data_IF_049018507211
#
_entry.id   IF_049018507211
#
_cell.length_a   1.000
_cell.length_b   1.000
_cell.length_c   1.000
_cell.angle_alpha   90.00
_cell.angle_beta   90.00
_cell.angle_gamma   90.00
#
_symmetry.space_group_name_H-M   'P 1'
#
loop_
_entity.id
_entity.type
_entity.pdbx_description
1 polymer ?
#
# COMPACT_ATOMS: atom_id res chain seq x y z
N UNK A 1 -11.36 -0.28 4.88
CA UNK A 1 -11.04 -1.05 5.98
C UNK A 1 -10.74 -0.44 7.35
N UNK A 2 -9.63 0.02 7.22
CA UNK A 2 -9.30 0.72 8.42
C UNK A 2 -8.20 2.26 7.57
N UNK A 3 -8.22 2.44 6.67
CA UNK A 3 -7.31 3.41 5.95
C UNK A 3 -5.95 3.27 6.51
N UNK A 4 -5.27 2.14 7.23
CA UNK A 4 -3.61 2.17 7.51
C UNK A 4 -3.13 1.33 6.58
N UNK A 5 -3.82 0.53 5.81
CA UNK A 5 -3.25 -0.36 4.61
C UNK A 5 -3.51 -0.11 3.21
N UNK A 6 -2.43 -0.11 2.41
CA UNK A 6 -2.46 -0.39 1.31
C UNK A 6 -2.29 -1.29 0.48
N UNK A 7 -3.17 -2.34 -0.77
CA UNK A 7 -2.66 -2.82 -0.84
C UNK A 7 -2.11 -2.78 -2.72
N UNK A 8 -1.12 -3.49 -3.35
CA UNK A 8 -0.99 -3.25 -4.86
C UNK A 8 -0.19 -4.44 -5.54
N UNK A 9 -1.41 -4.85 -6.45
CA UNK A 9 -0.93 -6.08 -7.74
C UNK A 9 0.32 -5.72 -8.58
N UNK A 10 1.30 -6.50 -8.76
CA UNK A 10 2.86 -5.96 -9.37
C UNK A 10 2.46 -6.92 -10.93
N UNK A 11 3.36 -6.54 -11.71
CA UNK A 11 3.96 -7.25 -12.78
C UNK A 11 4.62 -8.38 -12.51
N UNK A 12 5.40 -8.51 -11.73
CA UNK A 12 6.27 -8.61 -10.74
C UNK A 12 5.69 -10.48 -9.81
N UNK A 13 4.24 -10.56 -10.32
CA UNK A 13 3.41 -11.83 -9.74
C UNK A 13 3.32 -11.75 -8.50
N UNK A 14 3.63 -10.70 -7.42
CA UNK A 14 3.24 -10.47 -6.28
C UNK A 14 2.53 -9.59 -5.77
N UNK A 15 1.55 -9.99 -4.98
CA UNK A 15 0.61 -8.90 -4.46
C UNK A 15 1.47 -8.03 -3.16
N UNK A 16 1.41 -6.63 -2.60
CA UNK A 16 2.24 -6.58 -1.39
C UNK A 16 1.22 -5.55 -0.58
N UNK A 17 1.37 -5.41 0.75
CA UNK A 17 1.06 -4.88 1.32
C UNK A 17 1.66 -3.87 2.21
N UNK A 18 1.30 -2.50 2.09
CA UNK A 18 2.11 -1.43 2.56
C UNK A 18 1.03 -1.02 3.67
N UNK A 19 1.96 -0.53 4.57
CA UNK A 19 1.65 0.50 5.61
C UNK A 19 1.53 1.85 5.47
N UNK A 20 0.52 2.27 5.56
CA UNK A 20 0.28 3.99 5.23
C UNK A 20 0.90 4.88 6.16
N UNK A 21 1.49 4.02 7.23
CA UNK A 21 1.95 5.59 8.05
C UNK A 21 3.72 5.50 7.86
N UNK A 22 4.09 4.65 7.93
CA UNK A 22 5.28 4.40 7.77
C UNK A 22 5.83 4.31 6.20
N UNK A 23 4.56 4.24 5.24
CA UNK A 23 4.91 3.79 3.66
C UNK A 23 5.77 2.31 3.74
N UNK A 24 6.54 1.63 4.63
CA UNK A 24 7.27 0.69 4.35
C UNK A 24 6.37 -1.02 3.42
N UNK A 25 7.05 -1.48 2.77
CA UNK A 25 6.01 -3.01 2.72
C UNK A 25 5.79 -3.77 4.27
N UNK A 26 4.48 -3.80 4.18
CA UNK A 26 3.79 -4.61 5.61
C UNK A 26 4.45 -5.98 5.30
N UNK A 27 3.94 -6.54 4.05
CA UNK A 27 3.94 -8.06 3.60
C UNK A 27 4.40 -8.11 2.07
N UNK A 28 5.32 -9.16 1.43
CA UNK A 28 4.63 -9.60 0.09
C UNK A 28 4.58 -10.65 0.15
N UNK A 29 3.30 -11.30 -0.52
CA UNK A 29 2.32 -12.45 -0.59
C UNK A 29 2.55 -12.79 -2.03
N UNK A 30 3.53 -13.83 -2.33
CA UNK A 30 4.29 -14.76 -3.24
C UNK A 30 2.94 -16.23 -3.60
N UNK A 31 2.92 -16.31 -4.94
CA UNK A 31 1.71 -17.65 -5.10
C UNK A 31 1.19 -17.15 -6.76
N UNK A 32 1.20 -15.79 -7.35
CA UNK A 32 0.72 -16.10 -8.56
C UNK A 32 1.81 -16.32 -9.49
N UNK A 33 1.44 -16.68 -10.68
CA UNK A 33 2.26 -17.71 -11.61
C UNK A 33 2.39 -16.38 -12.85
N UNK A 34 1.23 -15.85 -13.18
CA UNK A 34 1.41 -14.64 -13.85
C UNK A 34 1.23 -12.72 -13.04
N UNK A 35 1.00 -12.12 -13.82
CA UNK A 35 0.85 -10.59 -13.11
C UNK A 35 -0.10 -10.10 -12.61
N UNK A 36 -0.43 -10.08 -11.07
CA UNK A 36 -1.52 -9.55 -10.61
C UNK A 36 -2.19 -8.36 -11.05
N UNK A 37 -3.38 -8.41 -11.62
CA UNK A 37 -4.02 -7.79 -12.20
C UNK A 37 -5.11 -6.49 -11.32
N UNK A 38 -5.76 -7.26 -10.71
CA UNK A 38 -6.89 -6.86 -9.64
C UNK A 38 -6.25 -7.42 -8.01
N UNK A 39 -6.71 -5.85 -7.28
CA UNK A 39 -6.69 -6.73 -5.97
C UNK A 39 -7.46 -5.97 -4.79
N UNK A 40 -8.14 -6.20 -3.59
CA UNK A 40 -8.56 -5.53 -2.77
C UNK A 40 -8.71 -5.86 -1.21
N UNK A 41 -9.28 -5.51 -0.66
CA UNK A 41 -9.23 -5.79 1.12
C UNK A 41 -10.74 -6.21 1.24
N UNK A 42 -10.91 -7.48 1.99
CA UNK A 42 -11.93 -7.66 2.80
C UNK A 42 -12.41 -6.62 3.38
N UNK A 43 -14.32 -5.92 3.59
CA UNK A 43 -14.73 -5.19 4.18
C UNK A 43 -14.04 -5.00 5.95
N UNK A 44 -13.96 -5.74 6.61
CA UNK A 44 -13.06 -6.38 7.82
C UNK A 44 -11.70 -5.87 7.55
N UNK A 45 -11.32 -6.39 6.55
CA UNK A 45 -9.59 -5.91 6.42
C UNK A 45 -8.67 -7.16 6.86
N UNK A 46 -9.76 -8.19 6.94
CA UNK A 46 -9.08 -9.06 8.10
C UNK A 46 -8.38 -9.94 6.83
N UNK A 47 -9.26 -10.22 5.09
CA UNK A 47 -8.38 -10.57 3.86
C UNK A 47 -7.96 -9.95 2.76
N UNK A 48 -7.42 -10.39 1.86
CA UNK A 48 -7.08 -9.87 0.72
C UNK A 48 -7.27 -10.78 -0.71
N UNK A 49 -8.16 -10.36 -1.69
CA UNK A 49 -8.31 -10.76 -2.65
C UNK A 49 -7.80 -10.49 -3.69
N UNK A 50 -7.24 -11.18 -4.72
CA UNK A 50 -6.60 -10.99 -5.93
C UNK A 50 -6.22 -11.55 -6.81
N UNK A 51 -6.66 -10.99 -8.48
CA UNK A 51 -6.70 -11.43 -9.52
C UNK A 51 -5.98 -11.31 -10.73
N UNK A 52 -5.25 -12.61 -11.48
CA UNK A 52 -3.97 -12.47 -12.11
C UNK A 52 -4.14 -13.27 -13.08
N UNK A 53 -3.05 -12.98 -14.29
CA UNK A 53 -2.97 -13.00 -15.35
C UNK A 53 -2.57 -14.95 -15.88
N UNK A 54 -2.64 -15.52 -14.43
CA UNK A 54 -2.53 -17.06 -14.52
C UNK A 54 -4.15 -17.45 -14.48
N UNK A 55 -5.01 -16.60 -14.59
CA UNK A 55 -6.40 -17.52 -14.78
C UNK A 55 -6.82 -17.54 -13.14
N UNK A 56 -5.97 -17.39 -11.85
CA UNK A 56 -6.59 -17.61 -10.53
C UNK A 56 -6.89 -15.89 -10.09
N UNK A 57 -7.87 -16.60 -9.20
CA UNK A 57 -8.39 -15.47 -8.35
C UNK A 57 -7.52 -16.32 -6.59
N UNK A 58 -7.09 -15.17 -6.16
CA UNK A 58 -6.72 -15.81 -4.36
C UNK A 58 -6.81 -14.67 -3.36
N UNK A 59 -7.31 -15.91 -2.44
CA UNK A 59 -7.97 -15.28 -1.10
C UNK A 59 -6.64 -15.50 -0.18
N UNK A 60 -6.06 -13.98 0.49
CA UNK A 60 -5.20 -14.04 1.70
C UNK A 60 -5.43 -13.89 2.83
N UNK A 61 -5.00 -14.08 3.74
CA UNK A 61 -5.18 -13.75 5.48
C UNK A 61 -3.82 -12.40 5.37
N UNK A 62 -4.49 -11.30 5.96
CA UNK A 62 -4.23 -10.30 5.72
C UNK A 62 -2.94 -10.06 7.17
N UNK A 63 -3.17 -10.65 8.00
CA UNK A 63 -2.86 -10.54 9.28
C UNK A 63 -1.06 -12.27 9.03
N UNK A 64 -1.56 -12.94 8.31
CA UNK A 64 -0.33 -13.65 8.61
C UNK A 64 0.33 -13.75 7.30
N UNK A 65 -0.30 -13.46 6.35
CA UNK A 65 0.12 -13.17 4.66
C UNK A 65 0.02 -14.30 4.01
N UNK A 66 -0.54 -15.46 4.84
CA UNK A 66 -1.23 -17.18 3.80
C UNK A 66 -1.87 -16.94 3.27
N UNK A 67 -1.60 -17.44 1.94
CA UNK A 67 -2.67 -17.53 0.98
C UNK A 67 -4.10 -18.71 1.53
N UNK A 68 -5.25 -18.26 1.89
CA UNK A 68 -6.21 -18.94 2.78
C UNK A 68 -7.25 -20.23 1.38
N UNK A 69 -7.18 -19.18 0.23
CA UNK A 69 -7.91 -20.07 -1.12
C UNK A 69 -7.19 -19.82 -2.20
N UNK A 70 -7.34 -20.76 -3.13
CA UNK A 70 -7.14 -20.36 -4.58
C UNK A 70 -8.33 -20.67 -5.32
N UNK A 71 -9.25 -19.70 -6.11
CA UNK A 71 -10.30 -19.60 -6.17
C UNK A 71 -10.04 -19.87 -8.44
N UNK A 72 -9.64 -21.54 -8.79
CA UNK A 72 -9.43 -21.53 -10.28
C UNK A 72 -10.49 -21.57 -10.78
N UNK A 73 -10.43 -22.00 -12.07
CA UNK A 73 -11.50 -22.38 -13.18
C UNK A 73 -11.70 -21.26 -14.07
N UNK A 74 -10.65 -20.41 -14.73
CA UNK A 74 -10.98 -19.70 -16.04
C UNK A 74 -10.17 -21.02 -17.03
N UNK A 75 -11.35 -21.34 -18.17
CA UNK A 75 -10.55 -22.44 -18.74
C UNK A 75 -10.22 -21.07 -20.09
N UNK A 76 -8.93 -22.11 -20.16
CA UNK A 76 -7.85 -21.23 -21.19
C UNK A 76 -8.13 -22.23 -23.00
N UNK A 77 -9.07 -23.11 -22.69
CA UNK A 77 -8.67 -23.61 -23.95
C UNK A 77 -9.51 -22.81 -25.53
N UNK A 78 -10.21 -21.54 -25.35
CA UNK A 78 -10.29 -21.24 -26.23
C UNK A 78 -9.36 -20.06 -26.90
N UNK A 79 -9.01 -19.30 -26.02
CA UNK A 79 -8.44 -18.54 -26.44
C UNK A 79 -7.03 -17.90 -26.23
N UNK A 80 -6.28 -18.89 -25.24
CA UNK A 80 -5.27 -18.99 -25.16
C UNK A 80 -4.68 -18.00 -24.35
N UNK A 81 -5.27 -17.18 -23.58
CA UNK A 81 -5.01 -16.10 -22.62
C UNK A 81 -6.44 -16.48 -21.50
N UNK A 82 -5.59 -16.46 -20.10
CA UNK A 82 -7.12 -16.20 -18.96
C UNK A 82 -6.31 -15.72 -17.74
N UNK A 83 -6.98 -14.12 -17.93
CA UNK A 83 -6.75 -13.16 -17.63
C UNK A 83 -7.98 -12.99 -16.47
N UNK A 84 -7.51 -12.94 -15.11
CA UNK A 84 -8.35 -12.14 -14.33
C UNK A 84 -8.35 -10.52 -14.49
N UNK A 85 -9.21 -9.70 -14.63
CA UNK A 85 -9.34 -8.75 -14.92
C UNK A 85 -9.73 -7.57 -13.66
N UNK A 86 -10.74 -8.11 -12.70
CA UNK A 86 -10.98 -7.41 -11.95
C UNK A 86 -11.79 -8.28 -10.62
N UNK A 87 -11.69 -7.93 -9.32
CA UNK A 87 -12.05 -8.93 -7.91
C UNK A 87 -12.65 -8.10 -7.25
N UNK A 88 -13.62 -8.28 -6.40
CA UNK A 88 -14.80 -7.52 -5.48
C UNK A 88 -14.82 -8.60 -4.17
N UNK A 89 -14.73 -8.20 -2.84
CA UNK A 89 -15.15 -8.65 -1.86
C UNK A 89 -16.67 -8.13 -1.98
N UNK A 90 -17.26 -9.01 -1.78
CA UNK A 90 -19.03 -8.56 -1.49
C UNK A 90 -19.16 -7.65 0.03
N UNK A 91 -20.33 -7.22 0.59
CA UNK A 91 -20.25 -6.39 1.86
C UNK A 91 -19.79 -7.05 3.22
N UNK A 92 -20.20 -8.13 3.32
CA UNK A 92 -20.24 -9.12 4.20
C UNK A 92 -18.69 -9.81 4.18
N UNK A 93 -18.24 -9.60 3.18
CA UNK A 93 -16.74 -10.72 2.85
C UNK A 93 -16.73 -11.85 2.90
N UNK A 94 -18.09 -12.79 2.82
CA UNK A 94 -18.51 -13.74 2.81
C UNK A 94 -18.63 -14.57 1.49
N UNK A 95 -18.67 -13.61 0.33
CA UNK A 95 -18.46 -13.80 -1.10
C UNK A 95 -17.08 -12.59 -1.62
N UNK A 96 -16.52 -13.22 -2.58
CA UNK A 96 -15.60 -12.99 -3.85
C UNK A 96 -16.60 -12.60 -4.95
N UNK A 97 -16.41 -11.31 -6.37
CA UNK A 97 -17.08 -11.07 -7.31
C UNK A 97 -15.62 -11.58 -8.32
N UNK A 98 -15.45 -11.74 -9.39
CA UNK A 98 -14.56 -11.51 -10.44
C UNK A 98 -15.08 -11.90 -11.90
N UNK A 99 -14.15 -10.93 -13.01
CA UNK A 99 -14.57 -10.58 -14.16
C UNK A 99 -12.89 -10.85 -14.80
N UNK A 100 -13.31 -11.90 -15.57
CA UNK A 100 -12.72 -12.61 -16.45
C UNK A 100 -12.63 -12.40 -17.92
N UNK A 101 -11.29 -12.54 -18.53
CA UNK A 101 -11.24 -12.05 -20.19
C UNK A 101 -12.04 -13.22 -21.05
N UNK A 102 -12.46 -14.53 -20.40
CA UNK A 102 -13.42 -15.41 -20.72
C UNK A 102 -14.90 -14.74 -20.78
N UNK A 103 -14.80 -13.69 -20.80
CA UNK A 103 -16.26 -13.09 -20.65
C UNK A 103 -17.15 -13.40 -19.64
N UNK A 104 -16.88 -13.89 -18.15
CA UNK A 104 -17.39 -14.71 -17.28
C UNK A 104 -17.34 -13.72 -16.27
N UNK A 105 -18.14 -13.38 -15.54
CA UNK A 105 -18.72 -12.99 -14.22
C UNK A 105 -18.66 -14.07 -12.69
N UNK A 106 -18.20 -14.33 -12.30
CA UNK A 106 -17.78 -15.56 -10.95
C UNK A 106 -17.86 -14.95 -9.53
N UNK A 107 -18.94 -16.00 -8.99
CA UNK A 107 -19.36 -15.38 -7.91
C UNK A 107 -18.45 -16.87 -6.67
N UNK A 108 -17.76 -16.39 -6.16
CA UNK A 108 -17.60 -17.45 -5.10
C UNK A 108 -17.32 -17.43 -3.34
N UNK A 109 -17.36 -18.55 -2.74
CA UNK A 109 -17.20 -18.32 -1.29
C UNK A 109 -15.82 -18.03 -0.82
N UNK A 110 -15.50 -16.90 0.06
CA UNK A 110 -14.32 -16.58 0.15
C UNK A 110 -13.52 -17.75 0.82
N UNK A 111 -14.49 -17.98 2.18
CA UNK A 111 -13.76 -18.98 3.06
C UNK A 111 -13.86 -20.50 2.40
N UNK A 112 -13.91 -21.11 1.78
CA UNK A 112 -13.79 -22.19 1.10
C UNK A 112 -13.40 -22.19 -0.65
N UNK A 113 -13.10 -20.99 -1.20
CA UNK A 113 -12.81 -21.14 -2.18
C UNK A 113 -13.84 -22.11 -3.69
N UNK A 114 -15.19 -22.42 -3.44
CA UNK A 114 -15.99 -22.83 -3.80
C UNK A 114 -16.94 -21.84 -4.73
N UNK A 115 -17.09 -21.96 -6.57
CA UNK A 115 -17.53 -21.34 -7.08
C UNK A 115 -19.32 -21.85 -6.85
N UNK A 116 -19.81 -20.47 -6.49
CA UNK A 116 -21.02 -20.32 -6.28
C UNK A 116 -21.97 -20.23 -7.47
N UNK A 117 -21.43 -19.44 -8.29
CA UNK A 117 -22.19 -19.01 -9.33
C UNK A 117 -21.22 -18.64 -10.73
N UNK A 118 -22.07 -18.66 -11.54
CA UNK A 118 -21.12 -18.23 -13.46
C UNK A 118 -22.06 -17.47 -13.74
N UNK A 119 -22.54 -16.39 -13.84
CA UNK A 119 -23.42 -15.55 -14.47
C UNK A 119 -22.47 -15.10 -15.91
N UNK A 120 -23.82 -15.33 -16.81
CA UNK A 120 -22.94 -14.95 -18.62
C UNK A 120 -22.49 -13.67 -18.22
N UNK A 121 -21.39 -13.38 -18.85
CA UNK A 121 -20.58 -11.96 -18.94
C UNK A 121 -20.70 -11.25 -20.05
N UNK A 122 -20.24 -10.86 -20.47
CA UNK A 122 -20.59 -9.80 -21.54
C UNK A 122 -19.81 -10.33 -22.71
N UNK A 123 -21.38 -10.04 -24.07
CA UNK A 123 -20.48 -10.89 -25.20
C UNK A 123 -19.84 -9.84 -25.73
N UNK A 124 -18.96 -10.91 -26.57
CA UNK A 124 -17.96 -10.29 -27.46
C UNK A 124 -18.10 -9.16 -28.41
N UNK A 125 -17.53 -8.37 -28.74
CA UNK A 125 -17.69 -7.20 -29.44
C UNK A 125 -16.75 -7.87 -30.74
N UNK A 126 -17.59 -6.59 -31.87
CA UNK A 126 -17.23 -7.06 -33.67
C UNK A 126 -15.66 -8.05 -33.46
N UNK A 127 -14.45 -7.73 -32.54
CA UNK A 127 -13.43 -8.00 -32.63
C UNK A 127 -12.97 -8.95 -32.21
N UNK A 128 -14.14 -9.91 -31.60
CA UNK A 128 -14.23 -11.13 -30.50
C UNK A 128 -13.54 -10.73 -28.95
N UNK A 129 -13.39 -9.63 -28.79
CA UNK A 129 -13.09 -9.28 -27.42
C UNK A 129 -14.50 -9.33 -26.31
N UNK A 130 -13.84 -10.24 -25.07
CA UNK A 130 -14.97 -10.79 -24.47
C UNK A 130 -14.69 -10.24 -22.80
N UNK A 131 -13.83 -10.00 -22.70
CA UNK A 131 -13.63 -9.61 -21.01
C UNK A 131 -14.65 -8.84 -20.22
N UNK A 132 -14.71 -8.87 -19.57
CA UNK A 132 -14.98 -8.22 -18.19
C UNK A 132 -14.02 -7.57 -17.44
N UNK A 133 -13.85 -5.77 -18.20
CA UNK A 133 -13.10 -5.54 -17.26
C UNK A 133 -13.37 -4.87 -15.62
N UNK A 134 -14.11 -4.82 -15.27
CA UNK A 134 -14.46 -4.14 -14.18
C UNK A 134 -16.05 -4.87 -13.20
N UNK A 135 -15.75 -5.66 -12.16
CA UNK A 135 -16.61 -6.19 -11.60
C UNK A 135 -17.10 -5.06 -9.68
N UNK A 136 -18.38 -5.00 -9.50
CA UNK A 136 -18.18 -4.56 -8.22
C UNK A 136 -19.56 -5.44 -7.59
N UNK A 137 -19.58 -5.11 -6.31
CA UNK A 137 -20.99 -5.51 -5.30
C UNK A 137 -21.66 -3.96 -5.02
N UNK A 138 -22.51 -4.02 -4.93
CA UNK A 138 -23.37 -2.39 -4.73
C UNK A 138 -23.18 -2.87 -2.88
N UNK A 139 -22.96 -1.40 -2.16
CA UNK A 139 -22.87 -1.30 -0.67
C UNK A 139 -23.95 -2.75 0.11
N UNK A 140 -25.08 -2.34 -0.11
CA UNK A 140 -26.20 -3.06 0.43
C UNK A 140 -26.03 -4.68 -0.09
N UNK A 141 -25.23 -5.06 -0.65
CA UNK A 141 -24.82 -6.24 -1.63
C UNK A 141 -25.88 -7.29 -2.11
N UNK A 142 -27.11 -6.48 -2.36
CA UNK A 142 -28.40 -6.96 -3.36
C UNK A 142 -27.99 -6.87 -4.69
N UNK A 143 -26.99 -6.30 -5.36
CA UNK A 143 -26.78 -6.20 -6.62
C UNK A 143 -25.06 -6.39 -6.66
N UNK A 144 -25.30 -7.17 -8.13
CA UNK A 144 -23.20 -7.21 -8.78
C UNK A 144 -23.90 -6.52 -9.89
N UNK A 145 -22.47 -5.48 -10.23
CA UNK A 145 -22.19 -4.49 -11.77
C UNK A 145 -21.20 -5.21 -12.05
N UNK A 146 -21.42 -5.17 -13.58
CA UNK A 146 -19.86 -5.53 -14.14
C UNK A 146 -19.97 -4.37 -15.44
N UNK A 147 -18.76 -4.18 -15.67
CA UNK A 147 -18.22 -3.57 -17.27
C UNK A 147 -17.72 -4.38 -18.23
N UNK A 148 -18.37 -4.46 -19.72
CA UNK A 148 -17.55 -5.18 -20.42
C UNK A 148 -16.87 -4.50 -21.85
N UNK A 149 -15.89 -4.95 -22.18
CA UNK A 149 -15.24 -4.48 -23.44
C UNK A 149 -16.13 -4.18 -24.48
N UNK A 150 -17.32 -5.08 -24.55
CA UNK A 150 -18.70 -4.71 -25.53
C UNK A 150 -19.08 -3.56 -25.26
N UNK A 151 -18.65 -2.68 -24.14
CA UNK A 151 -19.23 -1.57 -24.00
C UNK A 151 -20.77 -1.31 -23.26
N UNK A 152 -20.83 -2.56 -22.41
CA UNK A 152 -21.86 -2.31 -21.73
C UNK A 152 -21.96 -2.40 -20.20
N UNK A 153 -22.98 -2.01 -19.61
CA UNK A 153 -22.71 -2.13 -17.84
C UNK A 153 -24.00 -2.62 -17.71
N UNK A 154 -24.21 -4.12 -17.26
CA UNK A 154 -24.45 -4.92 -16.48
C UNK A 154 -24.73 -5.08 -14.78
N UNK A 155 -26.41 -5.00 -14.67
CA UNK A 155 -25.90 -5.33 -13.15
C UNK A 155 -27.39 -6.66 -12.48
N UNK A 156 -26.83 -7.90 -12.21
CA UNK A 156 -27.72 -9.05 -11.27
C UNK A 156 -27.71 -8.69 -10.03
N UNK A 157 -28.65 -9.47 -10.11
CA UNK A 157 -29.20 -9.53 -8.24
C UNK A 157 -28.62 -10.61 -7.92
N UNK A 158 -28.21 -10.32 -6.61
CA UNK A 158 -27.24 -11.27 -5.93
C UNK A 158 -27.70 -12.58 -5.26
N UNK A 159 -28.70 -11.93 -4.20
CA UNK A 159 -29.46 -13.34 -3.83
C UNK A 159 -29.81 -13.90 -4.83
N UNK A 160 -30.78 -14.21 -6.18
CA UNK A 160 -31.50 -14.59 -7.42
C UNK A 160 -30.53 -15.12 -8.87
N UNK A 161 -29.23 -14.17 -8.57
CA UNK A 161 -28.39 -14.56 -9.75
C UNK A 161 -28.97 -14.06 -10.64
N UNK A 162 -30.24 -13.56 -11.07
CA UNK A 162 -30.59 -12.74 -12.36
C UNK A 162 -30.46 -11.70 -12.68
N UNK A 163 -30.16 -11.60 -14.09
CA UNK A 163 -29.63 -9.71 -14.59
C UNK A 163 -31.07 -8.86 -14.82
N UNK A 164 -31.06 -8.16 -13.89
CA UNK A 164 -31.82 -6.87 -13.49
C UNK A 164 -32.03 -5.74 -14.71
N UNK A 165 -30.53 -5.64 -15.16
CA UNK A 165 -30.39 -3.98 -15.98
C UNK A 165 -29.31 -4.62 -16.70
N UNK A 166 -29.26 -4.24 -18.23
CA UNK A 166 -28.25 -4.16 -19.30
C UNK A 166 -27.98 -2.60 -20.10
N UNK A 167 -27.48 -1.95 -19.76
CA UNK A 167 -27.23 -0.38 -20.39
C UNK A 167 -25.88 -0.21 -21.34
N UNK A 168 -25.94 -0.23 -22.65
CA UNK A 168 -25.03 0.01 -23.72
C UNK A 168 -24.76 0.98 -23.50
N UNK A 169 -23.48 1.64 -24.62
CA UNK A 169 -23.00 2.58 -24.78
C UNK A 169 -23.95 4.34 -24.79
N UNK A 170 -23.59 5.05 -23.45
CA UNK A 170 -24.33 6.71 -23.18
C UNK A 170 -23.79 7.24 -24.21
N UNK A 171 -24.58 6.82 -25.32
CA UNK A 171 -24.78 8.30 -26.08
C UNK A 171 -26.42 8.24 -26.91
N UNK A 172 -27.41 7.46 -26.11
CA UNK A 172 -28.82 7.56 -26.78
C UNK A 172 -29.70 7.12 -25.76
N UNK A 173 -30.84 7.23 -25.80
CA UNK A 173 -31.38 6.94 -24.43
C UNK A 173 -32.05 5.58 -25.12
N UNK A 174 -31.95 5.09 -24.04
CA UNK A 174 -32.43 3.38 -24.00
C UNK A 174 -33.11 2.80 -24.76
N UNK A 175 -32.45 1.71 -25.42
CA UNK A 175 -33.83 0.53 -26.06
C UNK A 175 -33.94 -0.37 -24.80
N UNK A 176 -35.29 -0.53 -24.63
CA UNK A 176 -36.09 -1.68 -23.96
C UNK A 176 -35.27 -3.02 -24.55
N UNK A 177 -34.85 -3.98 -23.75
CA UNK A 177 -33.93 -4.93 -24.51
C UNK A 177 -35.41 -6.20 -24.82
N UNK A 178 -35.00 -6.65 -26.47
CA UNK A 178 -36.25 -6.97 -27.31
C UNK A 178 -36.25 -8.83 -26.90
N UNK A 179 -37.61 -8.93 -27.49
CA UNK A 179 -37.76 -10.29 -26.53
C UNK A 179 -36.36 -11.91 -26.74
N UNK A 180 -36.26 -11.54 -27.88
CA UNK A 180 -35.24 -12.31 -28.80
C UNK A 180 -34.08 -12.46 -27.83
N UNK A 181 -33.56 -10.82 -27.40
CA UNK A 181 -32.24 -11.00 -26.31
C UNK A 181 -32.87 -11.68 -25.19
N UNK A 182 -34.30 -11.27 -24.57
CA UNK A 182 -33.95 -12.02 -23.32
C UNK A 182 -34.30 -13.41 -23.28
N UNK A 183 -35.21 -13.73 -24.56
CA UNK A 183 -34.57 -15.35 -24.26
C UNK A 183 -33.26 -16.36 -24.46
N UNK A 184 -32.40 -15.50 -25.10
CA UNK A 184 -31.22 -15.60 -25.31
C UNK A 184 -30.28 -15.39 -24.05
N UNK A 185 -30.82 -14.55 -23.30
CA UNK A 185 -30.05 -14.61 -21.96
C UNK A 185 -30.97 -15.27 -20.73
N UNK A 186 -31.84 -16.20 -21.00
CA UNK A 186 -32.84 -16.80 -19.95
C UNK A 186 -33.32 -16.04 -18.79
N UNK A 187 -34.21 -15.03 -19.19
CA UNK A 187 -34.87 -13.74 -18.64
C UNK A 187 -36.07 -14.08 -18.43
N UNK A 188 -36.64 -14.82 -17.70
CA UNK A 188 -37.77 -14.97 -16.47
C UNK A 188 -38.44 -13.92 -16.63
N UNK A 189 -40.35 -14.13 -16.08
CA UNK A 189 -40.90 -13.24 -16.61
C UNK A 189 -40.44 -11.81 -15.63
N UNK A 190 -40.81 -10.67 -15.88
CA UNK A 190 -41.46 -9.23 -15.03
C UNK A 190 -41.30 -9.94 -13.31
N UNK A 191 -40.06 -9.05 -13.14
CA UNK A 191 -40.04 -9.16 -11.90
C UNK A 191 -41.47 -7.92 -11.33
N UNK A 192 -42.19 -8.59 -10.35
CA UNK A 192 -42.98 -7.70 -10.10
C UNK A 192 -43.05 -6.29 -9.30
N UNK A 193 -42.68 -5.41 -9.77
CA UNK A 193 -42.34 -4.03 -8.73
C UNK A 193 -42.59 -4.37 -7.28
N UNK A 194 -41.82 -4.26 -6.35
CA UNK A 194 -42.10 -4.18 -5.29
C UNK A 194 -43.27 -3.89 -4.44
N UNK A 195 -44.16 -3.69 -4.39
CA UNK A 195 -45.13 -3.71 -3.47
C UNK A 195 -45.00 -1.55 -2.99
N UNK A 196 -45.99 -0.67 -2.98
CA UNK A 196 -45.61 0.47 -3.28
C UNK A 196 -44.89 0.01 -1.32
N UNK A 197 -45.27 -0.33 -0.25
CA UNK A 197 -44.48 -0.05 1.10
C UNK A 197 -43.00 -0.91 1.21
N UNK A 198 -42.33 -1.15 0.33
CA UNK A 198 -41.21 -2.30 -0.15
C UNK A 198 -40.70 -0.53 -0.85
N UNK A 199 -41.07 -0.16 -1.75
CA UNK A 199 -40.76 1.06 -2.64
C UNK A 199 -39.99 2.03 -1.79
N UNK A 200 -41.53 2.58 -0.92
CA UNK A 200 -41.27 4.04 -0.12
C UNK A 200 -40.09 3.26 1.01
N UNK A 201 -39.70 2.28 1.74
CA UNK A 201 -38.93 2.07 2.60
C UNK A 201 -37.57 1.87 1.49
N UNK A 202 -37.29 1.48 0.62
CA UNK A 202 -35.97 1.52 -0.07
C UNK A 202 -35.90 3.05 -0.38
N UNK A 203 -36.95 4.10 -0.86
CA UNK A 203 -36.40 5.21 -0.57
C UNK A 203 -35.78 5.94 0.26
N UNK A 204 -36.41 5.57 1.08
CA UNK A 204 -35.94 6.02 2.51
C UNK A 204 -34.39 5.90 3.11
N UNK A 205 -33.97 4.60 2.90
CA UNK A 205 -32.93 3.71 2.48
C UNK A 205 -31.81 4.72 2.18
N UNK A 206 -32.53 5.21 0.65
CA UNK A 206 -31.36 5.57 -0.22
C UNK A 206 -31.34 6.83 0.28
N UNK A 207 -32.60 7.67 0.69
CA UNK A 207 -32.43 9.07 1.14
C UNK A 207 -31.10 9.26 2.67
N UNK A 208 -30.79 8.00 3.33
CA UNK A 208 -30.71 8.01 4.71
C UNK A 208 -28.69 7.77 3.94
N UNK A 209 -28.34 6.85 2.92
CA UNK A 209 -27.11 6.91 2.16
C UNK A 209 -26.58 8.39 1.74
N UNK A 210 -27.72 8.60 1.21
CA UNK A 210 -27.01 10.32 0.74
C UNK A 210 -26.84 11.69 1.99
N UNK A 211 -27.33 10.92 3.18
CA UNK A 211 -26.46 11.59 4.59
C UNK A 211 -25.68 11.72 4.53
N UNK A 212 -25.47 9.80 4.90
CA UNK A 212 -24.14 9.07 4.83
C UNK A 212 -22.68 10.01 3.44
N UNK A 213 -23.19 9.94 2.82
CA UNK A 213 -22.30 10.58 1.75
C UNK A 213 -22.02 11.72 2.12
N UNK A 214 -23.43 13.03 2.19
CA UNK A 214 -22.67 13.99 2.74
C UNK A 214 -21.78 14.05 3.90
N UNK A 215 -22.14 13.76 4.85
CA UNK A 215 -21.31 13.29 5.95
C UNK A 215 -19.98 13.09 6.07
N UNK A 216 -19.48 12.01 5.21
CA UNK A 216 -18.46 11.76 5.09
C UNK A 216 -17.67 12.98 4.15
N UNK A 217 -18.65 13.73 3.19
CA UNK A 217 -18.13 15.01 2.33
C UNK A 217 -17.76 16.23 3.38
N UNK A 218 -18.38 16.54 4.85
CA UNK A 218 -18.41 17.09 5.17
C UNK A 218 -17.01 17.33 6.30
N UNK A 219 -17.09 15.74 6.65
CA UNK A 219 -15.90 15.54 7.45
C UNK A 219 -14.18 15.95 6.96
N UNK A 220 -14.37 15.01 5.40
CA UNK A 220 -13.17 15.64 4.79
C UNK A 220 -12.80 16.66 4.51
N UNK A 221 -14.41 17.96 4.81
CA UNK A 221 -13.81 19.32 4.28
C UNK A 221 -13.32 19.82 5.84
N UNK A 222 -13.51 19.18 7.02
CA UNK A 222 -12.62 19.40 8.24
C UNK A 222 -14.49 20.09 9.10
N UNK A 223 -15.36 20.26 8.50
CA UNK A 223 -16.32 20.51 8.95
C UNK A 223 -16.95 19.82 10.03
N UNK A 224 -16.75 19.15 11.42
CA UNK A 224 -16.98 18.30 12.06
C UNK A 224 -18.69 18.38 12.63
N UNK A 225 -18.78 19.22 13.02
CA UNK A 225 -20.44 19.69 13.84
C UNK A 225 -21.42 19.26 12.59
N UNK A 226 -21.07 19.63 11.26
CA UNK A 226 -21.84 20.01 10.04
C UNK A 226 -22.03 17.99 9.62
N UNK A 227 -20.76 17.41 9.69
CA UNK A 227 -20.39 16.23 9.05
C UNK A 227 -21.62 14.97 10.10
N UNK A 228 -20.80 15.36 12.34
CA UNK A 228 -22.06 14.87 12.44
C UNK A 228 -23.57 15.16 12.40
N UNK A 229 -24.63 16.22 12.59
CA UNK A 229 -25.40 16.54 11.71
C UNK A 229 -25.77 15.98 10.67
N UNK A 230 -25.03 15.34 9.82
CA UNK A 230 -25.29 14.52 8.73
C UNK A 230 -25.44 13.29 8.59
N UNK A 231 -24.54 12.61 9.97
CA UNK A 231 -25.05 11.06 10.06
C UNK A 231 -25.45 11.44 10.97
N UNK A 232 -26.43 12.35 12.24
CA UNK A 232 -27.65 12.33 12.84
C UNK A 232 -29.01 12.14 11.86
N UNK A 233 -28.96 12.91 11.01
CA UNK A 233 -30.35 12.44 9.61
C UNK A 233 -29.63 11.47 9.21
N UNK A 234 -29.05 10.74 8.48
CA UNK A 234 -28.85 8.92 7.59
C UNK A 234 -29.69 8.55 8.72
N UNK A 235 -28.98 7.98 10.45
CA UNK A 235 -29.52 7.36 11.05
C UNK A 235 -31.08 7.62 11.97
N UNK A 236 -31.54 8.85 11.49
CA UNK A 236 -32.80 9.61 11.87
C UNK A 236 -34.04 9.23 10.53
N UNK A 237 -33.56 9.20 9.31
CA UNK A 237 -33.63 8.51 8.18
C UNK A 237 -34.06 7.01 8.29
N UNK A 238 -32.54 6.31 8.77
CA UNK A 238 -32.59 4.71 9.15
C UNK A 238 -32.08 4.27 10.31
N UNK A 239 -32.95 3.76 10.90
CA UNK A 239 -32.28 3.30 12.16
C UNK A 239 -31.51 2.07 12.37
N UNK A 240 -31.79 1.49 11.02
CA UNK A 240 -31.06 0.03 11.02
C UNK A 240 -29.31 0.19 11.07
N UNK A 241 -29.30 1.87 10.27
CA UNK A 241 -27.39 2.24 9.94
C UNK A 241 -26.86 1.84 11.34
N UNK A 242 -25.68 0.85 11.55
CA UNK A 242 -24.95 0.97 13.15
C UNK A 242 -24.49 2.26 13.23
N UNK A 243 -24.18 2.81 12.81
CA UNK A 243 -23.60 4.10 12.46
C UNK A 243 -23.74 5.14 13.90
N UNK A 244 -22.42 5.04 14.62
CA UNK A 244 -22.24 6.62 15.54
C UNK A 244 -21.60 7.38 15.17
N UNK A 245 -22.45 8.78 15.14
CA UNK A 245 -22.03 9.80 14.30
C UNK A 245 -20.73 10.77 14.43
N UNK A 246 -21.27 10.70 16.25
CA UNK A 246 -19.57 10.99 16.42
C UNK A 246 -18.17 10.43 16.21
N UNK A 247 -18.49 9.23 16.61
CA UNK A 247 -17.31 8.65 16.55
C UNK A 247 -16.75 8.26 14.74
N UNK A 248 -17.55 8.43 14.05
CA UNK A 248 -17.31 8.07 12.82
C UNK A 248 -16.45 9.37 11.97
N UNK A 249 -17.64 10.54 12.58
CA UNK A 249 -16.74 11.78 12.44
C UNK A 249 -15.53 12.34 12.95
N UNK A 250 -15.09 12.01 14.29
CA UNK A 250 -13.87 11.82 14.63
C UNK A 250 -12.60 10.88 13.95
N UNK A 251 -13.26 9.91 13.33
CA UNK A 251 -12.14 8.50 13.29
C UNK A 251 -11.87 9.17 11.77
N UNK A 252 -12.89 9.99 10.55
CA UNK A 252 -12.14 10.42 9.58
C UNK A 252 -11.64 11.72 9.87
N UNK A 253 -12.00 12.81 10.67
CA UNK A 253 -11.17 13.59 10.96
C UNK A 253 -9.44 13.38 11.63
N UNK A 254 -9.09 12.54 12.48
CA UNK A 254 -7.89 11.60 13.16
C UNK A 254 -7.32 11.53 11.90
N UNK A 255 -7.86 10.43 10.43
CA UNK A 255 -7.00 9.90 9.20
C UNK A 255 -6.57 11.20 8.94
N UNK A 256 -7.88 12.18 8.78
CA UNK A 256 -6.94 13.33 8.03
C UNK A 256 -6.06 13.84 8.62
N UNK A 257 -5.92 14.27 9.85
CA UNK A 257 -4.87 14.41 10.64
C UNK A 257 -3.93 14.21 10.48
N UNK A 258 -3.38 12.65 10.44
CA UNK A 258 -2.24 11.54 9.98
C UNK A 258 -1.79 12.25 8.42
N UNK A 259 -3.20 12.55 7.49
CA UNK A 259 -1.99 12.55 6.13
C UNK A 259 -1.81 13.58 5.79
N UNK A 260 -2.60 15.00 6.30
CA UNK A 260 -1.65 16.11 6.24
C UNK A 260 -0.32 15.95 7.09
N UNK A 261 -0.27 15.50 8.30
CA UNK A 261 0.75 15.76 8.82
C UNK A 261 2.47 14.83 8.39
N UNK A 262 1.62 13.65 7.20
CA UNK A 262 3.04 12.66 6.49
C UNK A 262 3.01 13.34 5.29
N UNK A 263 2.31 13.94 4.82
CA UNK A 263 2.37 14.80 3.35
C UNK A 263 3.57 16.04 4.07
N UNK A 264 3.10 16.74 4.95
CA UNK A 264 3.66 18.24 5.68
C UNK A 264 5.11 17.19 5.47
N UNK A 265 6.06 16.44 6.41
CA UNK A 265 7.26 15.97 6.54
C UNK A 265 7.97 15.71 4.89
N UNK A 266 6.86 14.88 4.59
CA UNK A 266 7.27 14.41 3.11
C UNK A 266 7.98 15.38 2.16
N UNK A 267 6.85 16.48 1.86
CA UNK A 267 7.44 18.17 1.38
C UNK A 267 8.40 18.33 1.66
N UNK A 268 8.91 18.76 3.49
CA UNK A 268 9.85 18.97 4.20
C UNK A 268 11.10 18.61 3.70
N UNK A 269 10.94 17.47 3.83
CA UNK A 269 12.60 16.30 2.98
C UNK A 269 12.95 16.67 1.94
N UNK A 270 11.54 17.37 1.02
CA UNK A 270 11.68 17.02 0.08
C UNK A 270 12.73 19.20 -0.27
N UNK A 271 13.00 20.06 0.88
CA UNK A 271 13.52 21.26 0.59
C UNK A 271 12.35 22.14 0.62
N UNK A 272 10.98 22.15 0.57
CA UNK A 272 9.85 23.04 0.20
C UNK A 272 9.22 23.34 1.39
N UNK A 273 9.73 24.46 2.23
CA UNK A 273 9.41 24.51 3.66
C UNK A 273 7.51 25.26 3.76
N UNK A 274 7.27 26.04 2.81
CA UNK A 274 6.35 27.29 2.59
C UNK A 274 5.44 25.58 2.38
N UNK A 275 5.01 24.87 1.69
CA UNK A 275 3.99 24.14 1.41
C UNK A 275 3.82 22.83 2.21
N UNK A 276 5.18 22.57 2.82
CA UNK A 276 5.39 21.58 4.39
C UNK A 276 4.15 22.18 5.58
N UNK A 277 4.50 23.93 5.38
CA UNK A 277 4.11 24.48 6.47
C UNK A 277 2.56 24.68 6.33
N UNK A 278 1.68 24.64 4.81
CA UNK A 278 0.81 24.44 4.78
C UNK A 278 0.15 23.43 4.85
N UNK A 279 0.86 21.96 5.18
CA UNK A 279 -0.17 21.11 5.13
C UNK A 279 -0.36 20.80 7.23
N UNK A 280 0.95 21.42 7.43
CA UNK A 280 1.01 21.17 8.93
C UNK A 280 -0.45 22.13 9.47
N UNK A 281 -0.41 23.57 8.92
CA UNK A 281 -1.11 24.59 9.69
C UNK A 281 -2.89 23.72 8.96
N UNK A 282 -2.75 23.61 8.04
CA UNK A 282 -3.99 21.88 7.81
C UNK A 282 -4.18 21.30 8.66
N UNK A 283 -3.22 20.58 9.32
CA UNK A 283 -3.31 19.30 10.24
C UNK A 283 -3.65 20.03 11.78
N UNK A 284 -3.28 21.38 11.97
CA UNK A 284 -3.42 21.80 13.70
C UNK A 284 -5.26 22.52 13.11
N UNK A 285 -5.58 23.11 12.25
CA UNK A 285 -6.41 23.52 12.26
C UNK A 285 -8.11 22.64 12.55
N UNK A 286 -7.47 21.27 11.74
CA UNK A 286 -8.54 20.02 12.29
C UNK A 286 -8.03 19.76 14.15
N UNK A 287 -6.97 19.52 14.65
CA UNK A 287 -6.62 19.13 15.45
C UNK A 287 -5.95 20.36 16.46
N UNK A 288 -6.20 21.10 16.87
CA UNK A 288 -5.36 22.24 17.73
C UNK A 288 -4.66 21.75 18.73
N UNK A 289 -4.50 20.62 19.22
CA UNK A 289 -3.70 19.62 20.07
C UNK A 289 -2.72 19.65 20.07
N UNK A 290 -2.29 19.31 18.48
CA UNK A 290 -0.99 18.84 17.83
C UNK A 290 0.48 19.65 18.78
N UNK A 291 1.36 18.91 19.18
CA UNK A 291 2.42 19.11 19.77
C UNK A 291 3.61 19.99 18.91
N UNK A 292 3.50 21.09 18.13
CA UNK A 292 4.14 21.08 16.93
C UNK A 292 3.62 23.06 16.35
N UNK A 293 4.79 23.87 16.45
CA UNK A 293 4.55 25.13 15.79
C UNK A 293 5.29 24.73 14.01
N UNK A 294 4.04 24.46 13.16
CA UNK A 294 4.28 24.32 12.02
C UNK A 294 5.54 24.90 11.03
N UNK A 295 6.38 26.23 11.37
CA UNK A 295 7.27 26.47 10.49
C UNK A 295 8.83 25.65 11.29
N UNK A 296 8.41 25.64 12.76
CA UNK A 296 9.71 25.04 13.36
C UNK A 296 9.87 23.16 12.70
N UNK A 297 8.66 22.83 12.82
CA UNK A 297 8.56 21.15 12.60
C UNK A 297 8.89 21.03 11.28
N UNK A 298 8.55 22.07 9.93
CA UNK A 298 9.22 21.93 8.40
C UNK A 298 10.56 22.08 8.35
N UNK A 299 11.03 23.35 9.35
CA UNK A 299 12.57 23.74 9.52
C UNK A 299 13.05 22.37 9.91
N UNK A 300 13.05 21.70 10.99
CA UNK A 300 13.58 20.45 11.60
C UNK A 300 13.76 19.39 10.73
N UNK A 301 12.80 19.04 10.41
CA UNK A 301 12.68 17.90 8.96
C UNK A 301 13.18 18.13 7.90
N UNK A 302 13.06 19.50 7.37
CA UNK A 302 14.23 20.15 6.52
C UNK A 302 15.95 19.33 6.73
N UNK A 303 16.08 20.35 8.01
CA UNK A 303 17.65 20.17 8.50
C UNK A 303 17.97 18.84 8.45
N UNK A 304 17.34 18.06 9.36
CA UNK A 304 17.54 16.54 9.52
C UNK A 304 17.76 15.72 8.12
N UNK A 305 17.15 16.47 6.96
CA UNK A 305 17.34 15.33 5.68
C UNK A 305 18.81 16.09 4.70
N UNK A 306 19.21 17.66 5.04
CA UNK A 306 20.23 18.12 4.98
C UNK A 306 21.19 17.34 5.23
N UNK A 307 21.43 17.31 6.66
CA UNK A 307 22.34 16.45 7.54
C UNK A 307 22.42 14.74 7.01
N UNK A 308 21.40 14.14 6.49
CA UNK A 308 21.33 12.85 6.17
C UNK A 308 22.35 13.00 4.61
N UNK A 309 21.79 13.77 3.83
CA UNK A 309 22.42 14.07 2.64
C UNK A 309 23.94 14.42 2.77
N UNK A 310 24.73 15.40 3.32
CA UNK A 310 25.85 15.90 3.70
C UNK A 310 26.30 14.34 4.37
N UNK A 311 26.08 13.65 5.16
CA UNK A 311 26.79 11.89 5.50
C UNK A 311 27.24 11.65 3.97
N UNK A 312 26.05 11.84 3.07
CA UNK A 312 26.08 10.57 1.95
C UNK A 312 27.16 11.18 1.18
N UNK A 313 27.16 12.58 0.73
CA UNK A 313 28.35 13.37 0.02
C UNK A 313 29.55 13.43 0.43
N UNK A 314 29.96 13.33 2.02
CA UNK A 314 31.38 12.97 2.94
C UNK A 314 31.46 11.75 2.35
N UNK A 315 30.77 10.90 2.25
CA UNK A 315 31.09 9.16 1.67
C UNK A 315 31.80 9.43 0.42
N UNK A 316 30.94 10.17 -0.11
CA UNK A 316 31.10 9.75 -1.70
C UNK A 316 32.73 10.45 -1.59
N UNK A 317 32.91 11.31 -0.98
CA UNK A 317 34.27 11.77 -1.47
C UNK A 317 33.88 13.66 -2.04
N UNK A 318 32.35 13.73 -2.28
CA UNK A 318 32.21 15.13 -2.31
C UNK A 318 32.66 16.07 -0.79
N UNK A 319 33.60 16.41 -0.58
CA UNK A 319 33.72 17.13 0.87
C UNK A 319 32.90 18.18 0.73
N UNK A 320 33.05 18.99 -0.29
CA UNK A 320 32.78 20.24 -0.31
C UNK A 320 30.82 20.16 -0.48
N UNK A 321 30.73 19.34 -0.99
CA UNK A 321 28.92 19.21 -1.29
C UNK A 321 28.30 19.07 0.47
N UNK A 322 28.98 18.03 0.98
CA UNK A 322 28.64 17.51 2.37
C UNK A 322 28.84 18.63 3.48
N UNK A 323 29.65 19.56 3.33
CA UNK A 323 30.22 20.84 4.50
C UNK A 323 28.86 21.70 3.70
N UNK A 324 28.42 22.40 2.42
CA UNK A 324 27.35 22.71 2.35
C UNK A 324 26.22 22.30 2.82
N UNK A 325 26.15 21.21 2.61
CA UNK A 325 24.54 20.39 3.38
C UNK A 325 24.42 20.75 4.86
N UNK A 326 25.65 20.59 5.38
CA UNK A 326 26.01 20.71 6.99
C UNK A 326 25.57 22.44 7.19
N UNK A 327 26.33 23.13 6.39
CA UNK A 327 26.05 24.54 7.11
C UNK A 327 24.22 24.53 6.57
N UNK A 328 24.23 24.60 5.41
CA UNK A 328 22.43 24.89 5.29
C UNK A 328 21.42 24.42 6.17
N UNK A 329 21.98 23.06 7.10
CA UNK A 329 21.16 22.53 8.43
C UNK A 329 21.16 23.00 9.11
N UNK A 330 22.81 23.75 9.67
CA UNK A 330 22.60 24.79 10.70
C UNK A 330 22.16 25.90 10.30
N UNK A 331 22.20 26.55 9.31
CA UNK A 331 21.28 27.81 8.83
C UNK A 331 20.02 27.57 9.45
N UNK A 332 19.11 26.40 9.29
CA UNK A 332 17.48 26.22 9.19
C UNK A 332 17.30 25.47 11.59
N UNK A 333 18.63 24.83 11.65
CA UNK A 333 18.58 24.20 13.05
C UNK A 333 20.17 24.91 13.68
N UNK A 334 20.10 26.34 13.95
CA UNK A 334 21.25 26.45 15.07
C UNK A 334 21.79 25.30 16.40
N UNK A 335 20.82 24.27 16.54
CA UNK A 335 20.94 23.51 18.22
C UNK A 335 21.65 22.61 17.44
N UNK A 336 22.27 22.14 16.68
CA UNK A 336 22.77 21.08 16.03
C UNK A 336 24.09 21.96 16.32
N UNK A 337 24.54 20.49 16.77
CA UNK A 337 26.57 20.34 17.28
C UNK A 337 27.18 19.85 15.63
N UNK A 338 27.28 20.51 14.89
CA UNK A 338 28.36 20.07 14.00
C UNK A 338 29.32 20.56 13.22
N UNK A 339 30.47 20.24 13.73
CA UNK A 339 31.27 21.31 12.63
C UNK A 339 31.21 20.71 10.93
N UNK A 340 30.87 21.41 10.45
CA UNK A 340 31.21 20.83 9.04
C UNK A 340 32.02 20.13 8.36
N UNK A 341 33.36 20.93 8.35
CA UNK A 341 34.22 20.53 7.80
C UNK A 341 34.98 19.32 8.59
N UNK A 342 35.01 19.60 9.90
CA UNK A 342 35.41 18.80 10.77
C UNK A 342 34.93 17.08 10.36
N UNK A 343 33.38 17.70 10.60
CA UNK A 343 32.58 16.59 10.33
C UNK A 343 32.65 15.53 9.05
N UNK A 344 32.11 15.90 8.03
CA UNK A 344 32.55 15.67 6.55
C UNK A 344 34.27 15.13 6.78
N UNK A 345 34.96 15.93 6.98
CA UNK A 345 36.82 15.40 7.00
C UNK A 345 36.34 13.63 7.95
N UNK A 346 35.84 13.74 8.67
CA UNK A 346 36.11 12.76 10.06
C UNK A 346 34.56 11.09 9.21
N UNK A 347 34.03 11.91 8.31
CA UNK A 347 33.36 10.60 7.78
C UNK A 347 34.12 10.06 6.44
N UNK A 348 34.60 10.97 5.60
CA UNK A 348 35.60 10.93 4.35
C UNK A 348 36.97 10.03 4.64
N UNK A 349 37.25 10.35 6.15
CA UNK A 349 38.49 9.45 6.44
C UNK A 349 38.19 8.35 7.51
N UNK A 350 37.03 8.15 7.71
CA UNK A 350 36.44 7.05 8.51
C UNK A 350 36.58 5.50 7.88
N UNK A 351 37.76 5.64 6.98
CA UNK A 351 37.85 4.19 6.20
C UNK A 351 38.30 3.08 7.20
N UNK A 352 37.93 2.03 6.89
CA UNK A 352 37.71 0.27 7.37
C UNK A 352 38.45 -0.22 5.97
N UNK A 353 39.85 -0.41 5.71
CA UNK A 353 40.50 -1.06 4.90
C UNK A 353 40.30 -2.51 5.23
N UNK A 354 39.22 -2.91 4.68
CA UNK A 354 38.88 -4.94 4.94
C UNK A 354 39.36 -5.27 3.98
N UNK A 355 40.88 -5.92 4.41
CA UNK A 355 41.29 -6.63 3.61
C UNK A 355 40.58 -8.78 3.61
N UNK A 356 40.59 -9.04 2.92
CA UNK A 356 39.95 -10.72 3.20
C UNK A 356 40.60 -11.27 4.22
N UNK A 357 39.28 -11.78 5.19
CA UNK A 357 39.77 -12.32 6.47
C UNK A 357 39.69 -11.28 7.65
N UNK A 358 40.11 -10.27 7.62
CA UNK A 358 39.58 -9.15 8.62
C UNK A 358 38.54 -8.85 9.27
N UNK A 359 38.32 -9.43 10.60
CA UNK A 359 36.92 -8.10 11.57
C UNK A 359 37.42 -7.23 11.84
N UNK A 360 36.16 -6.51 11.73
CA UNK A 360 36.32 -4.75 12.10
C UNK A 360 35.01 -4.89 12.98
N UNK A 361 35.54 -3.89 14.46
CA UNK A 361 34.27 -3.88 14.74
C UNK A 361 34.17 -1.83 15.11
N UNK A 362 32.92 -1.68 15.05
CA UNK A 362 32.54 -0.48 15.11
C UNK A 362 31.29 0.06 16.21
N UNK A 363 31.05 1.09 17.09
CA UNK A 363 30.63 1.35 17.97
C UNK A 363 29.39 2.52 17.02
N UNK A 364 27.48 2.58 17.04
CA UNK A 364 27.34 3.99 16.57
C UNK A 364 26.35 4.12 18.08
N UNK A 365 26.35 5.50 17.80
CA UNK A 365 25.37 6.18 19.07
C UNK A 365 23.87 6.71 18.73
N UNK A 366 22.93 7.31 19.78
CA UNK A 366 21.67 7.10 18.85
C UNK A 366 21.37 8.37 17.95
N UNK A 367 20.73 8.35 17.24
CA UNK A 367 20.72 9.14 16.13
C UNK A 367 21.82 9.58 14.73
N UNK A 368 22.59 8.58 15.23
CA UNK A 368 23.68 8.89 14.32
C UNK A 368 23.54 7.78 13.28
N UNK A 369 23.63 7.87 11.95
CA UNK A 369 23.67 6.64 11.13
C UNK A 369 25.30 5.53 11.05
N UNK A 370 25.54 5.00 11.70
CA UNK A 370 27.36 4.49 11.38
C UNK A 370 27.42 4.00 9.87
N UNK A 371 28.40 4.59 9.35
CA UNK A 371 28.77 3.68 8.30
C UNK A 371 29.82 3.72 7.63
N UNK A 372 29.91 2.49 6.96
CA UNK A 372 31.13 1.48 7.03
C UNK A 372 31.50 0.90 5.75
N UNK A 373 32.74 1.52 4.80
CA UNK A 373 33.21 1.66 3.92
C UNK A 373 34.07 0.02 3.85
N UNK A 374 33.32 -0.77 2.65
CA UNK A 374 33.62 -2.17 2.53
C UNK A 374 34.46 -2.07 1.16
N UNK A 375 35.56 -2.43 0.99
CA UNK A 375 36.29 -2.48 -0.18
C UNK A 375 37.03 -4.04 -0.70
N UNK A 376 36.48 -4.73 -1.44
CA UNK A 376 36.40 -6.02 -1.91
C UNK A 376 37.28 -5.91 -3.07
N UNK A 377 38.53 -7.04 -3.23
CA UNK A 377 39.32 -6.83 -4.33
C UNK A 377 38.38 -7.82 -5.29
N UNK A 378 37.66 -8.58 -4.92
CA UNK A 378 36.90 -10.08 -5.59
C UNK A 378 35.47 -10.08 -5.05
N UNK A 379 34.70 -10.52 -6.52
CA UNK A 379 33.19 -10.59 -6.19
C UNK A 379 33.20 -12.10 -5.19
N UNK A 380 32.35 -12.11 -4.18
CA UNK A 380 32.30 -13.08 -2.89
C UNK A 380 31.32 -13.06 -2.63
N UNK A 381 30.85 -13.49 -1.61
CA UNK A 381 29.75 -13.42 -0.45
C UNK A 381 31.00 -13.53 1.08
N UNK A 382 29.89 -11.85 1.78
CA UNK A 382 30.82 -11.44 2.69
C UNK A 382 29.02 -11.31 3.79
N UNK A 383 29.87 -12.26 4.27
CA UNK A 383 28.74 -12.14 5.59
C UNK A 383 29.05 -10.64 6.65
N UNK A 384 27.90 -10.17 6.87
CA UNK A 384 27.46 -9.05 7.76
C UNK A 384 26.84 -9.43 8.90
N UNK A 385 27.22 -9.42 10.10
CA UNK A 385 27.23 -9.60 11.70
C UNK A 385 27.03 -8.24 11.85
N UNK A 386 25.79 -8.22 12.78
CA UNK A 386 24.99 -6.46 13.63
C UNK A 386 24.93 -7.11 14.80
N UNK A 387 25.78 -7.14 15.55
CA UNK A 387 25.68 -7.56 17.28
C UNK A 387 24.66 -6.41 17.63
N UNK A 388 23.57 -5.78 18.16
CA UNK A 388 23.47 -4.76 19.28
C UNK A 388 23.74 -5.19 20.34
N UNK A 389 24.80 -4.04 21.06
CA UNK A 389 25.06 -4.81 23.03
C UNK A 389 24.12 -4.60 23.96
N UNK A 390 22.28 -4.38 22.90
CA UNK A 390 21.14 -4.41 24.22
C UNK A 390 20.04 -5.06 23.05
N UNK A 391 19.28 -5.56 23.73
CA UNK A 391 18.11 -6.29 23.24
C UNK A 391 16.79 -5.88 22.78
N UNK A 392 16.73 -4.70 23.29
CA UNK A 392 15.94 -3.04 23.22
C UNK A 392 15.62 -2.66 21.47
N UNK A 393 17.41 -3.28 21.50
CA UNK A 393 17.64 -1.70 19.99
C UNK A 393 17.04 -3.17 18.76
N UNK A 394 16.29 -2.49 18.38
CA UNK A 394 16.21 -3.36 16.68
C UNK A 394 17.15 -2.73 14.99
N UNK A 395 18.15 -3.32 15.09
CA UNK A 395 19.12 -3.03 13.81
C UNK A 395 18.12 -2.93 12.73
N UNK A 396 18.84 -1.90 11.84
CA UNK A 396 18.48 -1.72 10.40
C UNK A 396 19.87 -1.80 9.80
N UNK A 397 20.08 -2.87 8.82
CA UNK A 397 20.96 -2.66 7.75
C UNK A 397 20.87 -2.29 6.60
N UNK A 398 21.88 -1.54 5.66
CA UNK A 398 21.27 -0.98 4.30
C UNK A 398 23.19 -1.36 3.82
N UNK A 399 22.90 -1.65 2.32
CA UNK A 399 24.03 -2.27 1.63
C UNK A 399 23.84 -1.05 0.34
N UNK A 400 24.71 -0.45 -0.07
CA UNK A 400 25.07 0.09 -1.25
C UNK A 400 26.25 0.00 -1.91
N UNK A 401 26.77 -0.05 -3.37
CA UNK A 401 27.51 -0.02 -4.08
C UNK A 401 27.89 1.45 -4.46
N UNK A 402 29.12 1.75 -5.22
CA UNK A 402 30.03 3.05 -5.13
C UNK A 402 29.20 3.44 -6.21
N UNK A 403 28.19 2.74 -6.78
CA UNK A 403 27.91 3.53 -8.03
C UNK A 403 25.93 4.14 -8.00
N UNK A 404 25.94 3.74 -6.62
CA UNK A 404 24.77 4.04 -5.60
C UNK A 404 23.44 3.14 -6.03
N UNK A 405 23.41 1.88 -6.78
CA UNK A 405 22.82 1.18 -7.14
C UNK A 405 22.86 -0.05 -5.66
N UNK A 406 21.40 0.19 -5.18
CA UNK A 406 21.07 -0.91 -3.89
C UNK A 406 21.61 -2.23 -3.90
N UNK A 407 22.10 -3.04 -3.08
CA UNK A 407 21.97 -4.36 -3.48
C UNK A 407 21.44 -5.08 -3.19
N UNK A 408 20.57 -4.60 -1.94
CA UNK A 408 19.71 -5.14 -1.48
C UNK A 408 18.92 -4.58 -0.15
N UNK A 409 17.88 -4.02 -0.37
CA UNK A 409 17.05 -2.71 0.50
C UNK A 409 16.67 -3.64 1.78
N UNK A 410 17.21 -3.08 2.81
CA UNK A 410 17.20 -2.94 4.06
C UNK A 410 16.90 -4.06 4.91
N UNK A 411 17.69 -4.42 6.12
CA UNK A 411 17.02 -6.04 6.69
C UNK A 411 16.76 -5.59 8.15
N UNK A 412 15.59 -5.57 8.62
CA UNK A 412 14.96 -5.18 9.92
C UNK A 412 15.12 -6.40 10.47
N UNK A 413 15.90 -6.35 11.96
CA UNK A 413 15.78 -7.52 12.93
C UNK A 413 15.05 -7.45 14.10
N UNK A 414 13.90 -8.50 14.13
CA UNK A 414 13.42 -8.53 15.34
C UNK A 414 14.34 -8.84 16.56
N UNK A 415 15.25 -8.90 17.34
CA UNK A 415 16.07 -9.00 18.69
C UNK A 415 17.21 -9.70 18.66
N UNK A 416 17.89 -8.11 18.90
CA UNK A 416 19.48 -8.04 19.50
C UNK A 416 20.68 -8.35 18.43
N UNK A 417 20.74 -9.22 17.78
CA UNK A 417 21.77 -9.96 16.75
C UNK A 417 21.21 -9.50 15.28
N UNK A 418 21.82 -9.49 14.34
CA UNK A 418 21.41 -9.23 12.70
C UNK A 418 22.59 -9.93 12.33
N UNK A 419 22.44 -10.83 11.42
CA UNK A 419 22.96 -11.34 10.38
C UNK A 419 22.63 -11.37 9.00
N UNK A 420 23.50 -10.94 8.06
CA UNK A 420 23.28 -11.13 6.70
C UNK A 420 24.17 -11.57 5.96
N UNK A 421 23.81 -12.33 4.91
CA UNK A 421 25.19 -12.58 3.96
C UNK A 421 24.47 -12.46 2.28
N UNK A 422 25.57 -11.43 2.01
CA UNK A 422 25.10 -10.59 0.85
C UNK A 422 26.16 -11.52 -0.36
N UNK A 423 25.93 -11.53 -1.63
CA UNK A 423 26.54 -12.08 -2.86
C UNK A 423 26.80 -10.88 -2.98
N UNK A 424 28.13 -10.56 -3.04
CA UNK A 424 28.72 -9.32 -3.92
C UNK A 424 29.07 -9.72 -5.36
N UNK A 425 28.62 -9.26 -6.98
CA UNK A 425 28.75 -10.01 -8.02
C UNK A 425 29.93 -9.22 -8.60
N UNK A 426 30.67 -8.37 -8.43
CA UNK A 426 31.70 -7.30 -8.53
C UNK A 426 32.47 -6.69 -7.91
N UNK A 427 34.10 -6.73 -7.98
CA UNK A 427 34.99 -6.81 -7.13
C UNK A 427 34.49 -4.63 -6.81
N UNK A 428 34.51 -4.45 -5.86
CA UNK A 428 34.10 -2.92 -5.49
C UNK A 428 34.06 -2.07 -4.07
N UNK A 429 33.47 -0.85 -4.34
CA UNK A 429 33.33 -0.60 -3.14
C UNK A 429 31.90 -0.48 -2.58
N UNK A 430 31.69 -0.86 -1.48
CA UNK A 430 30.31 -0.89 -0.84
C UNK A 430 30.22 -0.28 0.43
N UNK A 431 29.07 0.25 0.66
CA UNK A 431 28.64 0.94 1.99
C UNK A 431 27.74 -0.04 2.79
N UNK A 432 28.24 -0.12 4.01
CA UNK A 432 27.25 -1.05 5.28
C UNK A 432 26.73 0.42 6.02
N UNK A 433 25.22 0.54 5.94
CA UNK A 433 24.79 1.74 6.56
C UNK A 433 24.10 1.00 8.01
N UNK A 434 24.42 0.83 8.95
CA UNK A 434 23.17 0.31 10.46
C UNK A 434 22.81 1.68 11.21
N UNK A 435 21.78 1.67 11.28
CA UNK A 435 20.63 2.51 11.65
C UNK A 435 19.99 1.74 13.00
N UNK A 436 19.36 2.45 14.40
CA UNK A 436 19.28 1.79 15.24
C UNK A 436 17.57 2.84 16.16
N UNK A 437 16.83 1.71 15.96
CA UNK A 437 15.75 2.80 16.33
C UNK A 437 15.40 1.86 17.75
N UNK A 438 15.40 2.95 18.96
CA UNK A 438 14.82 2.50 19.93
C UNK A 438 14.80 3.73 21.02
N UNK A 439 14.38 3.86 22.31
CA UNK A 439 14.89 4.64 23.65
C UNK A 439 15.27 4.97 24.42
N UNK A 440 16.54 3.68 24.18
CA UNK A 440 17.79 3.20 24.60
C UNK A 440 19.18 4.09 24.24
N UNK A 441 20.09 4.04 25.17
CA UNK A 441 21.33 4.81 24.37
C UNK A 441 22.05 3.25 24.07
N UNK A 442 22.81 2.92 23.21
CA UNK A 442 23.16 1.45 22.98
C UNK A 442 24.42 1.49 21.52
N UNK A 443 25.32 0.87 22.41
CA UNK A 443 26.22 0.48 21.07
C UNK A 443 26.00 -0.62 20.34
N UNK A 444 26.25 -0.76 19.05
CA UNK A 444 26.14 -1.73 18.03
C UNK A 444 27.64 -2.32 18.30
N UNK A 445 27.74 -3.72 17.75
CA UNK A 445 29.00 -3.90 17.03
C UNK A 445 28.80 -4.62 16.15
N UNK A 446 29.10 -3.85 14.83
CA UNK A 446 29.49 -4.47 13.69
C UNK A 446 30.73 -5.48 13.43
N UNK A 447 30.39 -6.22 12.61
CA UNK A 447 31.70 -7.51 12.55
C UNK A 447 31.26 -8.08 10.66
N UNK A 448 31.92 -7.41 10.05
CA UNK A 448 32.07 -7.29 9.09
C UNK A 448 33.12 -8.86 8.63
N UNK A 449 32.60 -9.85 7.79
CA UNK A 449 33.83 -10.83 7.61
C UNK A 449 33.50 -11.61 5.98
N UNK A 450 34.47 -11.32 5.18
CA UNK A 450 34.54 -12.09 3.70
C UNK A 450 34.78 -13.01 3.37
N UNK A 451 33.84 -13.93 3.42
CA UNK A 451 34.74 -15.30 2.28
C UNK A 451 34.80 -15.30 1.32
N UNK A 452 36.03 -16.02 0.64
CA UNK A 452 36.00 -16.10 -0.59
C UNK A 452 35.53 -17.53 -0.79
N UNK A 453 34.48 -16.98 -1.90
CA UNK A 453 34.19 -18.89 -2.07
C UNK A 453 35.49 -19.49 -3.26
N UNK A 454 35.94 -20.34 -2.37
CA UNK A 454 37.35 -21.12 -2.90
C UNK A 454 37.09 -21.66 -4.24
N UNK A 455 37.15 -20.87 -4.87
CA UNK A 455 37.19 -21.59 -6.69
C UNK A 455 37.40 -22.86 -6.06
N UNK A 456 36.58 -23.71 -6.77
CA UNK A 456 36.82 -25.42 -6.65
C UNK A 456 35.78 -25.88 -7.65
N UNK A 457 36.58 -27.07 -8.60
CA UNK A 457 35.80 -27.37 -9.62
C UNK A 457 34.94 -28.26 -9.97
#
# INVERSE_FOLDING_TARGET
PDGLRIVSGGADRTVRVWDVVSGEQAARLAGHVGAVVSVGFSPDGSQIVSGGDDGTVRVWDAASSKQVAQLGGYDCTGFGVCIVLSVSFGPDGSQVVSGGFDGTVRVWAAASGAQVAQLAGDGCDRNGNCGVSSVGYSPDGSQIVSGGQDGTVRAWDAPDRVLVKAAGRISRPAPILTATERQRFGIGQEVSLPDPQTLQRLMVQAQALDWVEQGHTLARAGAKSAAIAAFEQARQLDSTLALDPEALAQSILRSQVQVLRFAGASIARQGDVDRAVAKFEAALALDPSLPFVPQEEAQRIYSEALVEEGHRLAWQGDVDGAVANFEAALALDSSLTIDPLAEAQRIYAAVLPITTGETVTGTVERGAAGYWRLETNTAGVVTIDLIADNSELEPYLYLYAQDGSTIDESFHFSGGDARVKVVLTQAGRYLIGATGFGDSSGAYRLTVSVEEEASGP
#
